data_IF_932942393166
#
_entry.id   IF_932942393166
#
_cell.length_a   1.000
_cell.length_b   1.000
_cell.length_c   1.000
_cell.angle_alpha   90.00
_cell.angle_beta   90.00
_cell.angle_gamma   90.00
#
_symmetry.space_group_name_H-M   'P 1'
#
loop_
_entity.id
_entity.type
_entity.pdbx_description
1 polymer ?
#
# COMPACT_ATOMS: atom_id res chain seq x y z
N UNK A 1 -3.43 11.30 21.88
CA UNK A 1 -4.19 10.48 20.95
C UNK A 1 -3.39 9.19 20.57
N UNK A 2 -4.12 7.55 20.84
CA UNK A 2 -3.31 6.51 20.65
C UNK A 2 -3.31 6.49 18.97
N UNK A 3 -2.45 6.18 18.52
CA UNK A 3 -2.12 5.84 16.93
C UNK A 3 -2.21 4.49 16.43
N UNK A 4 -2.38 4.00 15.44
CA UNK A 4 -2.45 2.46 14.41
C UNK A 4 -2.06 2.61 13.61
N UNK A 5 -1.45 1.65 13.20
CA UNK A 5 -0.94 1.09 11.61
C UNK A 5 -2.02 0.52 11.11
N UNK A 6 -2.40 0.47 9.96
CA UNK A 6 -2.78 -0.57 8.92
C UNK A 6 -1.65 -1.91 8.61
N UNK A 7 -1.79 -3.24 9.21
CA UNK A 7 -0.81 -3.98 8.62
C UNK A 7 -1.30 -5.25 8.15
N UNK A 8 -0.55 -5.92 7.53
CA UNK A 8 -1.04 -7.44 7.27
C UNK A 8 0.68 -7.97 7.29
N UNK A 9 0.79 -9.56 7.38
CA UNK A 9 2.15 -10.12 7.67
C UNK A 9 1.89 -11.37 6.37
N UNK A 10 2.62 -10.61 5.59
CA UNK A 10 2.94 -11.42 4.37
C UNK A 10 4.23 -13.01 4.88
N UNK A 11 3.73 -13.81 4.17
CA UNK A 11 4.59 -14.96 4.60
C UNK A 11 6.09 -15.13 4.31
N UNK A 12 6.77 -14.56 3.19
CA UNK A 12 8.01 -14.44 2.55
C UNK A 12 8.52 -13.31 3.37
N UNK A 13 8.31 -11.86 3.12
CA UNK A 13 8.36 -10.84 3.20
C UNK A 13 7.78 -10.01 5.04
N UNK A 14 7.46 -10.81 6.07
CA UNK A 14 7.22 -10.26 7.32
C UNK A 14 5.53 -9.14 7.09
N UNK A 15 6.14 -8.17 8.19
CA UNK A 15 5.31 -7.46 8.33
C UNK A 15 4.93 -6.48 7.35
N UNK A 16 4.15 -5.97 6.62
CA UNK A 16 3.67 -4.92 5.78
C UNK A 16 2.95 -4.21 6.56
N UNK A 17 3.09 -2.30 5.72
CA UNK A 17 1.97 -1.54 6.30
C UNK A 17 1.23 -0.64 4.95
N UNK A 18 0.08 -0.03 5.18
CA UNK A 18 -0.11 0.99 4.25
C UNK A 18 0.69 2.06 4.13
N UNK A 19 0.66 2.83 3.49
CA UNK A 19 1.45 4.26 3.37
C UNK A 19 0.86 4.94 2.19
N UNK A 20 0.59 6.23 2.93
CA UNK A 20 -0.34 7.34 2.07
C UNK A 20 0.13 8.45 2.20
N UNK A 21 0.75 9.31 1.02
CA UNK A 21 1.20 10.83 1.19
C UNK A 21 0.08 11.39 -0.09
N UNK A 22 -0.68 12.33 0.94
CA UNK A 22 -1.23 13.55 0.35
C UNK A 22 -0.76 14.55 -0.47
N UNK A 23 -0.94 14.58 -1.39
CA UNK A 23 -0.12 15.75 -1.91
C UNK A 23 -0.46 17.18 -2.76
N UNK A 24 -2.25 16.93 -2.02
CA UNK A 24 -2.98 18.35 -2.10
C UNK A 24 -2.22 19.80 -1.78
N UNK A 25 -1.19 19.89 -1.18
CA UNK A 25 -0.45 20.90 -1.13
C UNK A 25 0.12 21.58 -2.38
N UNK A 26 0.68 20.65 -3.23
CA UNK A 26 1.46 20.93 -4.51
C UNK A 26 0.46 20.25 -5.37
N UNK A 27 -0.71 20.69 -5.66
CA UNK A 27 -2.18 20.67 -6.55
C UNK A 27 -1.61 19.28 -7.59
N UNK A 28 -0.94 17.72 -6.95
CA UNK A 28 -0.43 16.90 -7.26
C UNK A 28 -1.68 15.86 -6.59
N UNK A 29 -1.89 14.27 -7.24
CA UNK A 29 -2.41 13.60 -6.89
C UNK A 29 -2.00 12.77 -5.71
N UNK A 30 -2.91 12.44 -4.77
CA UNK A 30 -2.69 11.63 -3.22
C UNK A 30 -1.62 10.39 -3.74
N UNK A 31 -0.54 9.59 -3.32
CA UNK A 31 -0.07 8.84 -3.42
C UNK A 31 -0.27 7.62 -2.77
N UNK A 32 -0.80 6.22 -2.93
CA UNK A 32 -1.22 5.22 -2.20
C UNK A 32 -0.24 4.04 -2.53
N UNK A 33 0.89 3.55 -0.95
CA UNK A 33 2.01 2.43 -1.39
C UNK A 33 1.80 1.28 -0.24
N UNK A 34 2.96 0.67 -0.02
CA UNK A 34 3.12 -0.22 0.45
C UNK A 34 4.48 -0.20 1.48
N UNK A 35 4.41 -0.66 2.62
CA UNK A 35 6.26 -0.91 3.11
C UNK A 35 6.36 -1.74 3.47
N UNK A 36 7.67 -2.48 4.06
CA UNK A 36 7.55 -3.35 5.36
C UNK A 36 8.68 -2.40 6.15
N UNK A 37 8.59 -1.25 6.48
CA UNK A 37 9.01 -0.53 7.40
C UNK A 37 8.14 0.55 7.97
N UNK A 38 8.42 0.46 9.58
CA UNK A 38 7.08 0.78 10.28
C UNK A 38 7.04 2.47 10.86
N UNK A 39 8.74 3.39 10.05
CA UNK A 39 9.00 4.62 10.07
C UNK A 39 8.31 5.20 8.75
N UNK A 40 7.85 4.41 7.77
CA UNK A 40 7.18 5.52 6.72
C UNK A 40 5.31 4.97 6.86
N UNK A 41 5.19 3.83 7.63
CA UNK A 41 3.56 3.70 7.51
C UNK A 41 2.89 4.58 8.12
N UNK A 42 1.44 5.04 7.25
CA UNK A 42 0.98 6.03 7.60
C UNK A 42 0.33 5.83 9.32
N UNK A 43 0.07 6.95 10.04
CA UNK A 43 -0.39 7.06 11.55
C UNK A 43 -2.35 6.85 10.76
N UNK A 44 -2.76 5.96 11.72
CA UNK A 44 -4.16 6.35 11.74
C UNK A 44 -4.85 6.77 13.35
N UNK A 45 -5.48 7.85 13.82
CA UNK A 45 -5.97 7.81 14.98
C UNK A 45 -6.78 6.32 15.25
N UNK A 46 -7.20 6.09 16.51
CA UNK A 46 -7.54 4.98 17.08
C UNK A 46 -8.87 4.84 16.79
N UNK A 47 -9.38 4.07 16.28
CA UNK A 47 -10.76 3.81 15.64
C UNK A 47 -11.21 5.01 14.60
N UNK A 48 -10.41 5.17 13.42
CA UNK A 48 -10.40 5.62 12.22
C UNK A 48 -11.40 5.18 11.40
N UNK A 49 -11.38 3.69 11.33
CA UNK A 49 -12.87 3.32 10.63
C UNK A 49 -14.09 3.44 11.14
N UNK A 50 -14.46 3.57 12.14
CA UNK A 50 -15.71 4.33 12.79
C UNK A 50 -15.43 5.68 12.48
N UNK A 51 -15.17 6.71 11.97
CA UNK A 51 -14.64 8.14 11.47
C UNK A 51 -15.34 8.13 9.54
N UNK A 52 -16.26 8.73 9.58
CA UNK A 52 -16.75 8.88 8.62
C UNK A 52 -15.47 9.36 7.27
N UNK A 53 -15.02 10.42 8.08
CA UNK A 53 -14.14 10.67 6.79
C UNK A 53 -12.84 9.68 6.51
N UNK A 54 -12.21 9.70 7.33
CA UNK A 54 -11.08 8.71 7.50
C UNK A 54 -11.44 7.37 6.88
N UNK A 55 -12.50 6.63 7.34
CA UNK A 55 -13.20 5.17 6.53
C UNK A 55 -13.22 5.69 5.24
N UNK A 56 -13.98 6.67 4.64
CA UNK A 56 -14.45 7.11 3.39
C UNK A 56 -12.92 7.68 2.40
N UNK A 57 -11.95 7.91 2.68
CA UNK A 57 -10.89 8.11 2.29
C UNK A 57 -9.86 6.73 2.34
N UNK A 58 -10.21 6.30 2.96
CA UNK A 58 -8.81 4.89 3.22
C UNK A 58 -9.44 3.55 2.77
N UNK A 59 -10.71 3.45 2.91
CA UNK A 59 -11.23 2.11 2.77
C UNK A 59 -11.16 1.57 1.18
N UNK A 60 -10.87 2.16 0.14
CA UNK A 60 -10.16 1.37 -0.74
C UNK A 60 -8.73 1.59 -0.77
N UNK A 61 -8.00 1.74 -0.12
CA UNK A 61 -6.26 1.76 0.01
C UNK A 61 -6.10 0.54 -1.05
N UNK A 62 -6.14 -0.63 -0.73
CA UNK A 62 -5.49 -1.35 -2.13
C UNK A 62 -6.09 -1.43 -3.38
N UNK A 63 -7.08 -1.65 -3.56
CA UNK A 63 -7.73 -0.90 -5.38
C UNK A 63 -6.82 0.20 -6.04
N UNK A 64 -6.67 1.74 -4.82
CA UNK A 64 -5.87 2.45 -4.99
C UNK A 64 -4.44 2.39 -5.56
N UNK A 65 -3.72 1.16 -4.39
CA UNK A 65 -2.33 0.71 -4.79
C UNK A 65 -2.34 -0.21 -6.28
N UNK A 66 -3.05 -0.52 -6.35
CA UNK A 66 -2.92 -0.92 -8.02
C UNK A 66 -4.24 -1.01 -8.88
N UNK A 67 -4.21 0.66 -9.04
CA UNK A 67 -5.51 1.20 -9.96
C UNK A 67 -4.34 1.42 -11.26
N UNK A 68 -4.67 0.68 -12.31
CA UNK A 68 -3.90 0.88 -13.37
C UNK A 68 -3.97 1.97 -14.49
N UNK A 69 -5.47 2.78 -14.15
CA UNK A 69 -5.63 3.63 -15.13
C UNK A 69 -5.02 5.15 -14.32
N UNK A 70 -4.29 5.27 -12.81
CA UNK A 70 -3.74 5.92 -12.30
C UNK A 70 -1.93 6.37 -12.57
N UNK A 71 -1.89 7.24 -13.46
CA UNK A 71 -0.50 7.98 -13.88
C UNK A 71 0.62 8.17 -12.82
N UNK A 72 -0.16 8.08 -11.71
CA UNK A 72 1.02 8.19 -10.91
C UNK A 72 1.40 7.04 -9.73
N UNK A 73 0.46 6.07 -10.02
CA UNK A 73 0.85 4.41 -9.46
C UNK A 73 2.22 4.26 -9.59
N UNK A 74 2.42 2.98 -8.01
CA UNK A 74 3.62 2.74 -8.68
C UNK A 74 3.05 0.81 -9.00
N UNK A 75 2.00 1.25 -9.78
CA UNK A 75 1.95 -0.03 -10.18
C UNK A 75 0.82 -0.19 -11.84
N UNK A 76 1.56 -0.25 -12.90
CA UNK A 76 1.20 0.01 -14.34
C UNK A 76 0.69 -1.41 -15.04
N UNK A 77 -0.23 -1.35 -16.12
CA UNK A 77 -1.10 -2.64 -17.00
C UNK A 77 -0.48 -1.86 -17.93
N UNK A 78 0.33 -2.66 -18.91
CA UNK A 78 0.58 -1.87 -20.68
C UNK A 78 0.29 -3.79 -21.68
N UNK A 79 -0.71 -3.54 -22.34
CA UNK A 79 -0.59 -4.24 -24.02
C UNK A 79 0.90 -3.60 -24.15
N UNK A 80 1.70 -5.03 -24.30
CA UNK A 80 2.66 -5.40 -25.41
C UNK A 80 2.28 -6.01 -26.92
N UNK A 81 1.96 -5.05 -27.39
CA UNK A 81 1.26 -5.42 -29.03
C UNK A 81 2.11 -6.29 -29.74
N UNK A 82 3.43 -6.68 -29.54
CA UNK A 82 4.38 -7.18 -29.87
C UNK A 82 4.83 -8.96 -29.68
N UNK A 83 4.45 -9.20 -28.18
CA UNK A 83 4.25 -10.47 -27.85
C UNK A 83 2.34 -10.86 -27.61
N UNK A 84 1.76 -10.16 -27.70
CA UNK A 84 0.28 -10.07 -27.95
C UNK A 84 -0.27 -10.34 -26.56
N UNK A 85 0.21 -9.68 -24.90
CA UNK A 85 0.35 -10.09 -23.73
C UNK A 85 -0.13 -8.83 -23.00
N UNK A 86 -0.26 -8.61 -21.80
CA UNK A 86 -0.30 -7.77 -21.08
C UNK A 86 0.46 -7.90 -20.07
N UNK A 87 1.50 -6.89 -19.63
CA UNK A 87 2.50 -6.72 -19.43
C UNK A 87 2.17 -6.17 -17.76
N UNK A 88 2.72 -6.15 -16.48
CA UNK A 88 2.44 -5.55 -15.25
C UNK A 88 3.65 -5.38 -14.46
N UNK A 89 3.93 -3.95 -14.32
CA UNK A 89 4.97 -3.56 -13.72
C UNK A 89 4.94 -2.30 -12.84
N UNK A 90 5.56 -3.16 -11.29
CA UNK A 90 5.79 -2.14 -10.31
C UNK A 90 6.59 -1.22 -10.42
N UNK A 91 7.25 -0.49 -9.27
CA UNK A 91 8.07 0.43 -9.17
C UNK A 91 8.08 1.12 -7.79
N UNK A 92 8.94 1.67 -7.26
CA UNK A 92 9.12 2.32 -5.56
C UNK A 92 9.30 1.27 -4.65
N UNK A 93 8.49 0.91 -4.01
CA UNK A 93 8.64 0.04 -2.67
C UNK A 93 7.51 -1.04 -3.18
N UNK A 94 6.45 -0.73 -4.36
CA UNK A 94 6.06 -1.91 -4.62
C UNK A 94 7.26 -3.02 -4.74
N UNK A 95 7.82 -2.44 -5.60
CA UNK A 95 8.70 -3.60 -6.64
C UNK A 95 9.90 -3.91 -5.60
N UNK A 96 9.88 -3.29 -4.92
CA UNK A 96 10.95 -3.94 -3.88
C UNK A 96 10.40 -4.69 -2.61
N UNK A 97 9.28 -4.88 -2.37
CA UNK A 97 8.25 -5.63 -1.74
C UNK A 97 8.09 -6.95 -2.66
N UNK A 98 7.84 -7.04 -3.69
CA UNK A 98 7.36 -8.24 -4.96
C UNK A 98 8.82 -8.68 -5.41
N UNK A 99 10.00 -7.82 -5.51
CA UNK A 99 10.93 -8.85 -5.78
C UNK A 99 11.71 -9.49 -4.49
N UNK A 100 11.51 -9.11 -3.01
CA UNK A 100 11.61 -9.65 -1.92
C UNK A 100 10.88 -10.30 -1.47
N UNK A 101 9.18 -10.73 -2.13
CA UNK A 101 8.25 -11.97 -1.96
C UNK A 101 8.81 -12.81 -2.92
N UNK A 102 9.65 -12.96 -3.98
CA UNK A 102 9.46 -13.88 -5.35
C UNK A 102 8.65 -14.04 -5.74
N UNK A 103 7.46 -13.62 -5.43
CA UNK A 103 5.94 -13.73 -6.71
C UNK A 103 6.08 -13.13 -8.14
N UNK A 104 5.27 -13.42 -9.06
CA UNK A 104 5.22 -12.80 -9.91
C UNK A 104 4.57 -11.28 -9.50
N UNK A 105 4.35 -10.37 -9.79
CA UNK A 105 3.51 -9.40 -9.72
C UNK A 105 2.18 -9.50 -9.77
N UNK A 106 1.62 -10.46 -10.80
CA UNK A 106 0.35 -10.53 -10.63
C UNK A 106 -0.21 -11.81 -9.18
N UNK A 107 0.20 -12.74 -9.12
CA UNK A 107 0.73 -13.59 -7.85
C UNK A 107 1.25 -12.72 -6.25
N UNK A 108 2.02 -11.30 -6.38
CA UNK A 108 2.10 -10.63 -5.69
C UNK A 108 0.70 -9.40 -5.07
N UNK A 109 0.33 -9.24 -6.43
CA UNK A 109 -1.01 -8.25 -6.29
C UNK A 109 -2.48 -9.41 -5.84
N UNK A 110 -2.71 -10.23 -6.40
CA UNK A 110 -3.87 -11.49 -6.02
C UNK A 110 -3.35 -11.47 -4.12
N UNK A 111 -2.48 -11.62 -3.81
CA UNK A 111 -1.85 -11.66 -2.36
C UNK A 111 -2.51 -10.70 -1.51
N UNK A 112 -2.09 -9.61 -2.10
CA UNK A 112 -2.62 -8.13 -1.13
C UNK A 112 -4.03 -7.81 -1.08
N UNK A 113 -4.13 -7.98 -2.31
CA UNK A 113 -6.17 -8.32 -2.13
C UNK A 113 -6.91 -9.46 -0.98
N UNK A 114 -6.53 -10.06 -1.11
CA UNK A 114 -6.69 -11.13 -0.67
C UNK A 114 -6.14 -11.36 1.02
N UNK A 115 -5.08 -10.89 1.43
CA UNK A 115 -4.61 -10.41 2.85
C UNK A 115 -5.63 -9.42 3.38
N UNK A 116 -5.65 -10.36 4.86
CA UNK A 116 -6.23 -9.87 5.80
C UNK A 116 -5.59 -8.61 6.71
N UNK A 117 -6.30 -7.12 6.48
CA UNK A 117 -5.58 -6.37 7.42
C UNK A 117 -6.43 -5.63 8.46
N UNK A 118 -5.18 -5.64 9.48
CA UNK A 118 -5.90 -5.54 10.70
C UNK A 118 -4.91 -4.10 11.37
N UNK A 119 -5.79 -3.19 12.31
CA UNK A 119 -4.94 -1.91 13.15
C UNK A 119 -4.30 -2.44 14.24
N UNK A 120 -2.78 -1.98 13.80
CA UNK A 120 -1.72 -2.84 14.89
C UNK A 120 -1.00 -1.32 16.04
N UNK A 121 -1.14 -1.32 17.44
CA UNK A 121 -0.83 -0.07 18.31
C UNK A 121 0.23 0.65 16.67
N UNK A 122 0.72 1.49 16.60
CA UNK A 122 1.68 2.76 16.64
C UNK A 122 2.45 2.76 17.67
N UNK A 123 3.64 1.73 18.47
CA UNK A 123 4.21 1.94 19.08
C UNK A 123 5.39 3.08 19.35
N UNK A 124 5.46 3.93 19.96
CA UNK A 124 6.50 4.64 19.15
C UNK A 124 7.44 4.40 20.46
N UNK A 125 9.02 4.41 19.65
CA UNK A 125 10.36 3.86 20.73
C UNK A 125 10.28 5.53 21.12
N UNK A 126 10.24 5.55 22.48
CA UNK A 126 10.77 5.90 23.28
C UNK A 126 12.37 6.26 23.58
N UNK A 127 12.59 6.92 22.79
CA UNK A 127 14.38 7.23 22.76
C UNK A 127 15.03 7.44 24.43
N UNK A 128 15.45 7.08 25.05
CA UNK A 128 15.54 6.93 26.40
C UNK A 128 16.58 7.79 26.42
#
# INVERSE_FOLDING_TARGET
MSEVFVSTVHPAIGRLYWVFTSNADCNYPDHYSLTDWSELATRFPKGWRDHDYYHWLHRSHISKVFEPDDPYSDYVEYEDEEAGCLEQRLSGLLARLQTKSGQTVEEFRHWMFSAVWVDVPALRIVES
#
